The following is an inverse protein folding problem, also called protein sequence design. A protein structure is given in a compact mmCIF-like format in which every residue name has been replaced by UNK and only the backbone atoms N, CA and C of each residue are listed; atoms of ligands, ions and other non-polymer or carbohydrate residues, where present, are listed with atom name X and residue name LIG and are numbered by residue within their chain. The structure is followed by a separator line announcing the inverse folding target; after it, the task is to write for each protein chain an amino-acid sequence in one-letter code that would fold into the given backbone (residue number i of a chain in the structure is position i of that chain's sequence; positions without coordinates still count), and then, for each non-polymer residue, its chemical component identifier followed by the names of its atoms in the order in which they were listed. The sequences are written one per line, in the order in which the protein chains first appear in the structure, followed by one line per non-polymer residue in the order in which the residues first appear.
data_IF_931297724125
#
_entry.id   IF_931297724125
#
_cell.length_a   1.000
_cell.length_b   1.000
_cell.length_c   1.000
_cell.angle_alpha   90.00
_cell.angle_beta   90.00
_cell.angle_gamma   90.00
#
_symmetry.space_group_name_H-M   'P 1'
#
loop_
_entity.id
_entity.type
_entity.pdbx_description
1 polymer ?
#
# COMPACT_ATOMS: atom_id res chain seq x y z
N UNK A 1 -8.71 17.78 2.90
CA UNK A 1 -9.91 16.64 2.47
C UNK A 1 -8.37 15.58 2.44
N UNK A 2 -8.38 14.66 3.37
CA UNK A 2 -7.67 13.57 3.21
C UNK A 2 -8.31 12.56 2.71
N UNK A 3 -7.71 11.81 1.62
CA UNK A 3 -8.08 10.56 0.75
C UNK A 3 -6.72 9.43 0.90
N UNK A 4 -7.25 8.46 1.13
CA UNK A 4 -7.21 7.24 1.17
C UNK A 4 -6.91 6.05 -0.07
N UNK A 5 -6.06 6.11 -0.50
CA UNK A 5 -5.41 5.02 -1.84
C UNK A 5 -5.01 3.46 -1.22
N UNK A 6 -5.86 2.58 -2.50
CA UNK A 6 -5.43 1.33 -1.73
C UNK A 6 -4.52 1.00 -3.43
N UNK A 7 -3.01 1.08 -3.15
CA UNK A 7 -2.65 0.60 -4.75
C UNK A 7 -2.24 -0.93 -4.50
N UNK A 8 -3.27 -2.02 -5.28
CA UNK A 8 -2.66 -3.37 -5.11
C UNK A 8 -1.80 -3.72 -7.13
N UNK A 9 -1.17 -4.10 -7.13
CA UNK A 9 -0.13 -4.38 -8.09
C UNK A 9 -0.06 -5.83 -8.47
N UNK A 10 -0.20 -5.88 -9.77
CA UNK A 10 -0.02 -7.64 -10.56
C UNK A 10 0.98 -7.75 -10.83
N UNK A 11 2.18 -8.88 -10.06
CA UNK A 11 3.00 -9.65 -11.16
C UNK A 11 2.49 -10.79 -12.40
N UNK A 12 2.84 -10.48 -13.11
CA UNK A 12 2.60 -11.27 -14.41
C UNK A 12 3.90 -12.13 -14.54
N UNK A 13 3.89 -13.65 -13.72
CA UNK A 13 5.03 -14.20 -13.52
C UNK A 13 4.05 -15.72 -14.51
N UNK A 14 5.52 -16.01 -15.97
CA UNK A 14 4.81 -16.63 -16.72
C UNK A 14 4.54 -18.83 -15.81
N UNK A 15 3.81 -19.22 -16.43
CA UNK A 15 3.18 -20.17 -16.00
C UNK A 15 4.83 -21.34 -15.50
N UNK A 16 5.25 -21.95 -14.82
CA UNK A 16 5.88 -23.01 -14.76
C UNK A 16 5.08 -23.94 -13.19
N UNK A 17 4.53 -24.88 -13.47
CA UNK A 17 4.01 -25.75 -12.21
C UNK A 17 4.55 -26.33 -11.64
N UNK A 18 4.51 -26.24 -10.40
CA UNK A 18 5.04 -27.14 -9.00
C UNK A 18 3.59 -28.19 -8.52
N UNK A 19 3.95 -29.41 -8.46
CA UNK A 19 3.35 -30.71 -8.10
C UNK A 19 2.94 -30.39 -6.90
N UNK A 20 1.51 -30.92 -6.53
CA UNK A 20 0.91 -31.24 -5.33
C UNK A 20 1.80 -32.03 -4.63
N UNK A 21 2.51 -31.48 -3.44
CA UNK A 21 2.61 -31.59 -1.71
C UNK A 21 2.86 -30.33 -0.99
N UNK A 22 1.54 -30.19 -0.04
CA UNK A 22 2.36 -30.11 1.29
C UNK A 22 3.42 -28.97 1.73
N UNK A 23 3.49 -27.50 1.32
CA UNK A 23 4.37 -26.71 2.04
C UNK A 23 2.80 -25.20 1.98
N UNK A 24 2.70 -25.10 3.47
CA UNK A 24 2.03 -23.64 4.00
C UNK A 24 3.51 -22.79 3.80
N UNK A 25 3.72 -21.49 3.10
CA UNK A 25 5.08 -20.98 3.20
C UNK A 25 4.13 -19.38 4.01
N UNK A 26 4.62 -19.51 4.88
CA UNK A 26 4.27 -18.16 5.74
C UNK A 26 5.69 -17.41 4.81
N UNK A 27 5.74 -16.88 3.71
CA UNK A 27 6.86 -16.41 3.04
C UNK A 27 6.81 -15.07 2.92
N UNK A 28 6.82 -14.13 3.78
CA UNK A 28 7.32 -13.10 3.63
C UNK A 28 8.04 -12.42 2.79
N UNK A 29 7.07 -12.11 1.29
CA UNK A 29 8.35 -12.04 0.11
C UNK A 29 8.72 -10.39 0.23
N UNK A 30 9.67 -9.86 0.94
CA UNK A 30 10.16 -8.57 0.96
C UNK A 30 10.27 -7.61 0.06
N UNK A 31 11.14 -8.91 -1.23
CA UNK A 31 11.27 -8.54 -2.31
C UNK A 31 9.95 -7.87 -3.28
N UNK A 32 9.02 -8.79 -3.36
CA UNK A 32 7.86 -8.52 -3.62
C UNK A 32 7.15 -7.26 -2.80
N UNK A 33 7.14 -6.80 -2.07
CA UNK A 33 6.86 -6.05 -1.26
C UNK A 33 7.80 -4.24 -1.68
N UNK A 34 9.08 -4.78 -1.37
CA UNK A 34 10.22 -3.25 -2.14
C UNK A 34 9.33 -3.17 -3.67
N UNK A 35 9.12 -4.66 -4.55
CA UNK A 35 8.95 -3.57 -5.83
C UNK A 35 7.65 -3.41 -6.28
N UNK A 36 6.43 -3.59 -5.65
CA UNK A 36 5.30 -3.10 -5.31
C UNK A 36 5.23 -1.96 -4.60
N UNK A 37 6.31 -1.21 -3.97
CA UNK A 37 6.03 0.43 -3.74
C UNK A 37 7.09 0.90 -4.95
N UNK A 38 7.51 0.30 -5.09
CA UNK A 38 8.51 0.96 -6.28
C UNK A 38 7.34 1.63 -7.69
N UNK A 39 6.73 0.31 -7.76
CA UNK A 39 5.41 0.79 -9.13
C UNK A 39 4.75 1.45 -8.43
N UNK A 40 4.06 1.45 -7.09
CA UNK A 40 3.28 2.13 -6.85
C UNK A 40 3.56 3.68 -6.74
N UNK A 41 4.83 4.31 -6.45
CA UNK A 41 5.54 5.25 -6.27
C UNK A 41 6.07 6.26 -7.62
N UNK A 42 6.32 5.39 -8.44
CA UNK A 42 6.48 5.30 -10.00
C UNK A 42 4.80 5.65 -10.54
N UNK A 43 3.70 4.76 -10.43
CA UNK A 43 2.23 5.48 -10.98
C UNK A 43 2.03 6.41 -10.53
N UNK A 44 2.13 6.93 -9.03
CA UNK A 44 1.71 8.27 -8.33
C UNK A 44 2.09 9.47 -8.95
N UNK A 45 3.21 9.42 -9.44
CA UNK A 45 4.13 10.58 -10.11
C UNK A 45 3.90 10.80 -11.51
N UNK A 46 3.66 9.67 -11.88
CA UNK A 46 3.23 10.06 -13.50
C UNK A 46 1.36 10.48 -13.68
N UNK A 47 1.03 9.83 -12.46
CA UNK A 47 0.00 10.45 -12.51
C UNK A 47 -0.14 11.94 -11.68
N UNK A 48 0.41 12.48 -11.54
CA UNK A 48 0.62 14.24 -11.09
C UNK A 48 0.71 14.23 -9.72
N UNK A 49 1.09 13.56 -8.91
CA UNK A 49 1.20 13.09 -7.48
C UNK A 49 2.93 13.62 -7.08
N UNK A 50 2.89 14.21 -6.27
CA UNK A 50 4.70 14.75 -6.02
C UNK A 50 4.67 13.76 -4.47
N UNK A 51 5.79 12.66 -4.37
CA UNK A 51 5.90 11.96 -3.27
C UNK A 51 6.48 12.93 -2.17
N UNK A 52 5.39 12.65 -0.88
CA UNK A 52 5.58 13.57 0.67
C UNK A 52 6.49 12.26 1.42
N UNK A 53 6.48 11.36 1.64
CA UNK A 53 6.95 10.72 2.65
C UNK A 53 6.88 9.09 2.00
N UNK A 54 7.85 8.10 2.29
CA UNK A 54 7.71 7.04 1.89
C UNK A 54 8.04 6.23 3.14
N UNK A 55 7.56 4.99 3.67
CA UNK A 55 7.84 3.82 4.85
C UNK A 55 7.61 4.91 6.42
N UNK A 56 6.62 5.95 6.19
CA UNK A 56 6.57 6.65 7.49
C UNK A 56 5.97 5.95 8.38
N UNK A 57 6.89 5.95 9.60
CA UNK A 57 6.27 4.70 10.80
C UNK A 57 6.91 5.34 12.24
N UNK A 58 5.91 5.37 12.85
CA UNK A 58 5.84 5.52 14.40
C UNK A 58 5.90 4.56 14.98
N UNK A 59 5.73 4.47 16.73
CA UNK A 59 5.77 3.88 17.49
C UNK A 59 4.07 2.97 17.58
N UNK A 60 2.98 3.48 16.67
CA UNK A 60 1.54 3.32 16.75
C UNK A 60 1.05 2.91 15.30
N UNK A 61 1.94 3.65 14.27
CA UNK A 61 1.42 3.50 13.15
C UNK A 61 2.23 3.39 11.85
N UNK A 62 1.99 3.21 10.81
CA UNK A 62 2.78 3.00 9.81
C UNK A 62 2.21 3.54 8.46
N UNK A 63 2.47 4.39 7.46
CA UNK A 63 2.31 4.39 6.22
C UNK A 63 3.22 4.17 5.17
N UNK A 64 2.62 3.48 4.02
CA UNK A 64 3.76 2.92 3.31
C UNK A 64 4.37 3.88 1.81
N UNK A 65 3.23 4.95 1.74
CA UNK A 65 3.27 6.42 0.54
C UNK A 65 2.77 6.90 1.12
N UNK A 66 2.82 8.59 1.43
CA UNK A 66 2.53 9.63 1.44
C UNK A 66 2.61 10.51 0.00
N UNK A 67 1.46 11.12 -0.35
CA UNK A 67 1.80 11.77 -1.52
C UNK A 67 0.91 13.20 -1.42
N UNK A 68 1.23 14.11 -2.29
CA UNK A 68 0.49 15.17 -2.50
C UNK A 68 0.04 15.47 -3.95
N UNK A 69 -1.18 15.62 -3.98
CA UNK A 69 -1.95 16.30 -5.51
C UNK A 69 -2.72 17.71 -5.43
N UNK A 70 -2.62 18.84 -5.86
CA UNK A 70 -3.09 19.62 -6.04
C UNK A 70 -3.10 20.41 -4.31
N UNK A 71 -4.15 20.52 -3.90
CA UNK A 71 -4.67 20.56 -2.46
C UNK A 71 -4.86 19.74 -1.48
N UNK A 72 -4.17 18.69 -1.88
CA UNK A 72 -5.14 17.13 -1.24
C UNK A 72 -3.86 16.66 -0.93
N UNK A 73 -3.62 15.98 0.26
CA UNK A 73 -2.55 14.55 0.82
C UNK A 73 -4.09 13.35 0.70
N UNK A 74 -2.59 12.42 0.21
CA UNK A 74 -3.01 11.06 0.06
C UNK A 74 -2.28 10.06 0.92
N UNK A 75 -2.67 9.39 1.29
CA UNK A 75 -2.06 8.42 2.51
C UNK A 75 -2.45 6.78 1.40
N UNK A 76 -1.46 6.16 1.39
CA UNK A 76 -1.63 5.11 0.42
C UNK A 76 -0.70 4.05 1.70
N UNK A 77 -1.65 2.55 1.08
CA UNK A 77 -1.18 1.19 1.74
C UNK A 77 -0.97 0.62 0.41
N UNK A 78 0.43 -0.05 -0.28
CA UNK A 78 0.91 -1.15 -1.01
C UNK A 78 0.35 -2.26 -0.66
N UNK A 79 0.21 -2.76 -1.45
CA UNK A 79 0.29 -4.64 -1.05
C UNK A 79 0.54 -5.42 -2.76
N UNK A 80 1.68 -5.94 -2.36
CA UNK A 80 1.59 -7.00 -3.15
C UNK A 80 0.75 -8.21 -3.49
N UNK A 81 0.54 -8.09 -4.69
CA UNK A 81 -0.79 -9.46 -5.03
C UNK A 81 -0.18 -10.53 -5.89
N UNK A 82 -0.08 -11.66 -5.60
CA UNK A 82 0.48 -13.00 -6.40
C UNK A 82 -0.87 -13.51 -7.32
N UNK A 83 -2.37 -13.31 -7.00
CA UNK A 83 -3.38 -13.90 -7.94
C UNK A 83 -4.06 -13.04 -7.91
N UNK A 84 -5.58 -13.36 -8.73
CA UNK A 84 -6.61 -12.77 -8.73
C UNK A 84 -7.91 -13.03 -7.67
N UNK A 85 -6.88 -14.01 -7.62
CA UNK A 85 -8.65 -15.16 -6.71
C UNK A 85 -7.96 -14.65 -5.38
N UNK A 86 -7.83 -13.60 -4.48
CA UNK A 86 -7.56 -12.78 -3.32
C UNK A 86 -8.69 -11.92 -2.92
N UNK A 87 -10.16 -11.37 -3.77
CA UNK A 87 -10.95 -11.16 -4.02
C UNK A 87 -10.38 -9.72 -4.41
N UNK A 88 -11.63 -8.68 -5.33
CA UNK A 88 -11.46 -7.30 -5.75
C UNK A 88 -10.84 -6.35 -4.78
N UNK A 89 -10.26 -5.22 -5.13
CA UNK A 89 -9.32 -4.45 -4.46
C UNK A 89 -10.19 -3.80 -2.82
N UNK A 90 -11.58 -4.15 -3.27
CA UNK A 90 -12.55 -3.77 -2.31
C UNK A 90 -12.75 -4.22 -1.19
N UNK A 91 -12.77 -5.78 -1.87
CA UNK A 91 -13.18 -6.64 -0.29
C UNK A 91 -11.53 -6.73 0.36
N UNK A 92 -10.65 -6.62 0.36
CA UNK A 92 -9.52 -6.62 1.58
C UNK A 92 -9.62 -5.78 2.23
N UNK A 93 -10.55 -4.37 2.29
CA UNK A 93 -10.34 -3.46 3.71
C UNK A 93 -11.44 -3.62 4.28
N UNK A 94 -10.55 -3.98 5.27
CA UNK A 94 -11.97 -4.63 6.51
C UNK A 94 -11.84 -3.19 7.08
N UNK A 95 -13.08 -2.94 7.93
CA UNK A 95 -13.22 -2.02 8.99
C UNK A 95 -12.25 -1.76 9.87
N UNK A 96 -11.40 -2.82 10.21
CA UNK A 96 -10.22 -2.91 11.15
C UNK A 96 -9.00 -1.83 10.48
N UNK A 97 -9.21 -1.96 9.16
CA UNK A 97 -7.79 -1.53 8.47
C UNK A 97 -7.96 -0.34 8.25
N UNK A 98 -9.43 0.03 8.00
CA UNK A 98 -9.76 1.29 8.04
C UNK A 98 -9.71 2.46 9.17
N UNK A 99 -10.10 1.90 10.15
CA UNK A 99 -9.73 2.53 11.17
C UNK A 99 -8.42 2.73 11.96
N UNK A 100 -7.33 1.65 11.75
CA UNK A 100 -5.49 1.50 11.11
C UNK A 100 -5.48 2.54 10.64
N UNK A 101 -5.62 3.08 9.58
CA UNK A 101 -5.27 3.80 8.49
C UNK A 101 -5.66 5.44 8.83
N UNK A 102 -7.07 5.94 9.14
CA UNK A 102 -7.42 6.96 9.80
C UNK A 102 -6.56 7.21 11.27
N UNK A 103 -6.30 6.65 12.09
CA UNK A 103 -5.42 6.95 12.68
C UNK A 103 -4.36 7.32 12.56
N UNK A 104 -3.85 6.70 11.64
CA UNK A 104 -2.44 6.41 11.21
C UNK A 104 -2.40 8.60 10.50
N UNK A 105 -3.48 8.27 9.93
CA UNK A 105 -3.42 9.72 9.16
C UNK A 105 -3.37 10.97 9.87
N UNK A 106 -4.28 10.80 11.19
CA UNK A 106 -4.27 12.08 12.14
C UNK A 106 -3.27 11.99 12.39
N UNK A 107 -2.30 11.13 13.08
CA UNK A 107 -0.88 11.48 13.78
C UNK A 107 0.20 11.88 12.77
N UNK A 108 -0.02 11.77 11.25
CA UNK A 108 0.97 12.14 10.73
C UNK A 108 0.32 13.75 10.15
N UNK A 109 -0.67 14.04 10.19
CA UNK A 109 -1.50 15.27 9.91
C UNK A 109 -1.08 16.36 11.25
N UNK A 110 -1.45 15.74 12.54
CA UNK A 110 -0.82 16.15 13.37
C UNK A 110 0.51 16.25 13.82
N UNK A 111 1.54 15.83 13.55
CA UNK A 111 2.99 16.29 13.80
C UNK A 111 3.66 16.92 12.11
N UNK A 112 2.51 17.10 11.32
CA UNK A 112 2.97 18.05 10.17
C UNK A 112 2.38 19.29 9.70
N UNK A 113 1.55 19.81 10.89
CA UNK A 113 0.50 20.89 10.54
C UNK A 113 -0.21 20.82 9.73
N UNK A 114 -0.78 19.95 8.86
CA UNK A 114 -1.04 19.93 7.44
C UNK A 114 -2.51 20.53 7.88
N UNK A 115 -3.31 21.49 7.55
CA UNK A 115 -4.40 21.62 7.24
C UNK A 115 -5.51 21.62 5.92
#
# INVERSE_FOLDING_TARGET
MVSVIFIANHMHQSKRYWTRQSMKPTITNKQAGYDAEAQAKNYLEQTGHTIVATNWYNRWAEIDIITQKEQRIYFVEVKSRRSLMQGSGLEYITPKKLKQMQFACEMWVAENDWD
#
